data_IF_945737738370
#
_entry.id   IF_945737738370
#
_cell.length_a   1.000
_cell.length_b   1.000
_cell.length_c   1.000
_cell.angle_alpha   90.00
_cell.angle_beta   90.00
_cell.angle_gamma   90.00
#
_symmetry.space_group_name_H-M   'P 1'
#
loop_
_entity.id
_entity.type
_entity.pdbx_description
1 polymer ?
#
# COMPACT_ATOMS: atom_id res chain seq x y z
N UNK A 1 -2.92 -5.92 15.14
CA UNK A 1 -3.07 -5.45 13.88
C UNK A 1 -2.38 -5.49 13.03
N UNK A 2 -2.70 -6.15 11.56
CA UNK A 2 -1.31 -6.12 10.74
C UNK A 2 -1.00 -4.93 10.22
N UNK A 3 -1.58 -4.03 9.54
CA UNK A 3 -1.55 -2.61 9.65
C UNK A 3 -1.74 -1.31 10.78
N UNK A 4 -0.54 -1.45 11.76
CA UNK A 4 -0.81 -0.51 12.46
C UNK A 4 -0.57 1.15 12.29
N UNK A 5 -1.19 2.12 13.13
CA UNK A 5 -0.93 3.43 12.62
C UNK A 5 0.62 3.97 12.39
N UNK A 6 1.31 3.76 13.06
CA UNK A 6 2.74 3.65 12.68
C UNK A 6 3.56 2.79 11.26
N UNK A 7 2.87 1.88 10.55
CA UNK A 7 3.12 1.95 9.64
C UNK A 7 2.64 2.58 8.57
N UNK A 8 1.38 2.96 8.93
CA UNK A 8 0.38 4.09 8.14
C UNK A 8 1.48 5.18 7.73
N UNK A 9 1.38 5.75 8.93
CA UNK A 9 2.35 7.38 8.88
C UNK A 9 3.30 6.92 8.15
N UNK A 10 4.26 5.96 8.25
CA UNK A 10 5.91 6.07 7.40
C UNK A 10 5.13 5.94 6.43
N UNK A 11 4.26 5.22 5.60
CA UNK A 11 4.13 5.26 4.34
C UNK A 11 3.42 6.49 3.53
N UNK A 12 2.72 7.32 4.57
CA UNK A 12 2.64 8.12 3.74
C UNK A 12 3.47 9.47 3.62
N UNK A 13 4.45 9.40 4.83
CA UNK A 13 5.40 11.03 4.86
C UNK A 13 6.25 9.63 3.74
N UNK A 14 6.92 9.23 3.62
CA UNK A 14 7.94 8.12 2.70
C UNK A 14 7.30 8.57 0.94
N UNK A 15 5.65 8.48 0.75
CA UNK A 15 5.52 8.39 -0.57
C UNK A 15 5.62 10.59 -0.79
N UNK A 16 4.64 11.31 0.48
CA UNK A 16 4.58 12.31 0.06
C UNK A 16 6.43 13.25 -0.18
N UNK A 17 7.10 12.94 0.44
CA UNK A 17 8.78 12.59 0.18
C UNK A 17 9.27 12.69 -0.50
N UNK A 18 9.38 11.05 -1.22
CA UNK A 18 9.44 10.83 -2.84
C UNK A 18 8.53 11.63 -3.79
N UNK A 19 7.28 11.98 -3.81
CA UNK A 19 6.20 13.08 -4.68
C UNK A 19 7.55 14.58 -4.67
N UNK A 20 7.55 14.97 -3.56
CA UNK A 20 8.82 16.30 -3.60
C UNK A 20 10.11 15.52 -4.26
N UNK A 21 10.74 14.94 -4.46
CA UNK A 21 11.87 14.65 -5.01
C UNK A 21 11.88 14.33 -6.38
N UNK A 22 10.67 13.58 -6.62
CA UNK A 22 10.15 13.28 -8.35
C UNK A 22 9.78 14.73 -9.24
N UNK A 23 9.16 16.19 -8.42
CA UNK A 23 8.22 16.80 -9.08
C UNK A 23 8.62 17.86 -8.56
N UNK A 24 9.63 18.41 -7.19
CA UNK A 24 9.52 19.48 -6.25
C UNK A 24 8.27 19.81 -5.92
N UNK A 25 7.00 18.95 -5.60
CA UNK A 25 6.15 19.22 -4.68
C UNK A 25 5.34 17.68 -4.44
N UNK A 26 5.15 18.08 -2.75
CA UNK A 26 4.09 17.65 -1.91
C UNK A 26 2.96 16.65 -3.18
N UNK A 27 2.04 15.46 -3.22
CA UNK A 27 0.86 15.70 -3.43
C UNK A 27 0.22 15.43 -2.34
N UNK A 28 0.75 15.73 -0.89
CA UNK A 28 -0.46 16.46 0.49
C UNK A 28 -0.98 14.56 0.47
N UNK A 29 -0.51 13.17 0.54
CA UNK A 29 -1.53 12.47 1.15
C UNK A 29 -1.55 13.07 2.54
N UNK A 30 -2.84 12.11 2.88
CA UNK A 30 -3.30 11.79 4.36
C UNK A 30 -3.25 10.17 5.12
N UNK A 31 -3.25 10.43 5.89
CA UNK A 31 -3.68 8.99 6.77
C UNK A 31 -4.78 8.27 6.17
N UNK A 32 -5.98 9.49 6.23
CA UNK A 32 -7.74 8.77 6.20
C UNK A 32 -7.50 8.54 4.79
N UNK A 33 -6.85 9.49 3.99
CA UNK A 33 -6.99 9.00 2.60
C UNK A 33 -6.29 7.72 2.05
N UNK A 34 -4.95 7.51 2.69
CA UNK A 34 -4.10 6.59 2.71
C UNK A 34 -4.91 5.15 2.99
N UNK A 35 -5.60 4.79 3.82
CA UNK A 35 -6.68 3.97 4.64
C UNK A 35 -7.80 3.48 3.36
N UNK A 36 -8.52 5.01 2.96
CA UNK A 36 -9.32 4.85 1.43
C UNK A 36 -8.52 4.35 0.05
N UNK A 37 -7.49 4.51 0.18
CA UNK A 37 -6.66 3.71 -0.95
C UNK A 37 -6.42 2.25 -0.32
N UNK A 38 -6.00 2.11 0.59
CA UNK A 38 -5.74 0.87 1.15
C UNK A 38 -7.40 -0.38 1.13
N UNK A 39 -8.67 0.33 1.28
CA UNK A 39 -9.99 0.06 1.21
C UNK A 39 -10.21 -0.61 0.04
N UNK A 40 -10.03 0.29 -0.73
CA UNK A 40 -10.09 0.14 -1.97
C UNK A 40 -9.42 -1.30 -2.99
N UNK A 41 -8.34 -0.92 -2.23
CA UNK A 41 -7.26 -2.38 -2.77
C UNK A 41 -7.62 -4.00 -2.45
N UNK A 42 -8.66 -3.64 -1.08
CA UNK A 42 -8.84 -4.66 -0.23
C UNK A 42 -10.34 -4.82 -1.05
N UNK A 43 -11.57 -4.14 -1.60
CA UNK A 43 -12.77 -4.58 -2.77
C UNK A 43 -12.24 -5.03 -3.75
N UNK A 44 -11.09 -3.91 -4.53
CA UNK A 44 -10.49 -4.85 -5.99
C UNK A 44 -9.78 -6.47 -5.87
N UNK A 45 -9.55 -7.05 -4.19
CA UNK A 45 -8.90 -8.01 -3.83
C UNK A 45 -10.67 -9.40 -4.11
N UNK A 46 -11.57 -8.60 -3.83
CA UNK A 46 -12.98 -9.25 -3.98
C UNK A 46 -13.88 -9.07 -5.25
N UNK A 47 -13.50 -8.42 -5.98
CA UNK A 47 -14.14 -8.28 -7.25
C UNK A 47 -13.69 -7.49 -8.51
N UNK A 48 -12.90 -8.99 -8.85
CA UNK A 48 -11.57 -8.36 -9.93
C UNK A 48 -12.30 -7.98 -11.23
N UNK A 49 -11.73 -6.87 -12.21
CA UNK A 49 -11.89 -7.05 -13.10
C UNK A 49 -10.67 -6.47 -13.98
N UNK A 50 -11.11 -6.61 -15.38
CA UNK A 50 -10.16 -6.87 -16.79
C UNK A 50 -8.82 -5.73 -16.07
N UNK A 51 -9.70 -4.39 -16.16
CA UNK A 51 -8.47 -3.41 -15.58
C UNK A 51 -8.87 -2.41 -14.39
N UNK A 52 -8.01 -2.45 -13.62
CA UNK A 52 -8.07 -1.35 -12.42
C UNK A 52 -8.85 -0.05 -12.79
N UNK A 53 -8.79 0.54 -13.99
CA UNK A 53 -9.75 1.29 -15.09
C UNK A 53 -11.29 1.13 -14.81
N UNK A 54 -11.71 0.02 -14.82
CA UNK A 54 -13.05 -0.01 -15.47
C UNK A 54 -13.75 -0.21 -14.14
N UNK A 55 -13.23 -0.06 -13.01
CA UNK A 55 -13.94 0.14 -11.73
C UNK A 55 -14.41 1.63 -11.66
N UNK A 56 -13.91 2.43 -12.09
CA UNK A 56 -14.58 4.03 -12.86
C UNK A 56 -15.26 4.51 -14.13
N UNK A 57 -14.72 3.17 -15.19
CA UNK A 57 -15.69 3.22 -16.43
C UNK A 57 -17.32 3.36 -16.45
N UNK A 58 -17.59 4.19 -17.20
CA UNK A 58 -19.11 4.18 -17.38
C UNK A 58 -19.76 2.66 -17.54
N UNK A 59 -19.06 1.44 -18.32
CA UNK A 59 -20.10 0.70 -18.23
C UNK A 59 -19.90 -0.37 -17.32
N UNK A 60 -18.73 -0.44 -16.65
CA UNK A 60 -18.17 -1.35 -15.47
C UNK A 60 -18.28 -0.51 -13.92
N UNK A 61 -18.91 0.93 -14.04
CA UNK A 61 -18.75 1.79 -12.99
C UNK A 61 -19.22 0.63 -11.64
N UNK A 62 -18.10 0.78 -10.68
CA UNK A 62 -18.48 0.30 -9.14
C UNK A 62 -18.65 1.41 -8.44
N UNK A 63 -19.69 1.86 -7.89
CA UNK A 63 -20.13 2.59 -6.93
C UNK A 63 -19.06 2.66 -4.99
N UNK A 64 -18.70 1.60 -5.01
CA UNK A 64 -18.08 1.19 -3.65
C UNK A 64 -16.77 1.56 -3.57
N UNK A 65 -16.03 1.21 -4.88
CA UNK A 65 -14.84 2.25 -5.54
C UNK A 65 -14.53 3.55 -6.00
N UNK A 66 -15.80 3.99 -7.21
CA UNK A 66 -15.66 5.15 -7.02
C UNK A 66 -16.10 6.45 -6.22
N UNK A 67 -17.38 6.23 -5.37
CA UNK A 67 -17.21 6.67 -4.15
C UNK A 67 -16.25 7.15 -3.38
N UNK A 68 -15.15 6.06 -2.98
CA UNK A 68 -13.94 6.15 -1.84
C UNK A 68 -13.37 7.24 -2.45
N UNK A 69 -12.79 7.28 -4.05
CA UNK A 69 -11.51 8.05 -4.35
C UNK A 69 -11.89 7.99 -5.82
N UNK A 70 -11.67 9.60 -6.44
CA UNK A 70 -11.66 9.57 -7.66
C UNK A 70 -10.58 8.78 -8.69
N UNK A 71 -10.75 8.46 -9.96
CA UNK A 71 -9.68 7.51 -10.68
C UNK A 71 -8.17 8.25 -10.25
N UNK A 72 -8.60 9.74 -10.82
CA UNK A 72 -7.37 10.61 -10.97
C UNK A 72 -6.27 10.95 -9.44
N UNK A 73 -7.10 10.56 -8.48
CA UNK A 73 -6.12 10.61 -7.07
C UNK A 73 -5.67 9.07 -6.99
N UNK A 74 -6.86 8.45 -6.77
CA UNK A 74 -6.35 6.76 -6.80
C UNK A 74 -5.11 6.68 -7.68
N UNK A 75 -4.82 7.01 -8.65
CA UNK A 75 -3.70 7.36 -9.69
C UNK A 75 -2.57 7.73 -9.07
N UNK A 76 -2.74 9.21 -8.78
CA UNK A 76 -1.45 9.52 -8.33
C UNK A 76 -0.71 9.40 -6.88
N UNK A 77 -1.86 8.71 -6.19
CA UNK A 77 -1.46 7.70 -4.69
C UNK A 77 -0.02 6.53 -5.10
N UNK A 78 -0.94 5.49 -6.50
CA UNK A 78 -0.67 4.54 -6.82
C UNK A 78 0.92 4.82 -7.40
N UNK A 79 0.80 6.04 -8.38
CA UNK A 79 2.12 6.49 -9.09
C UNK A 79 3.39 7.17 -8.20
N UNK A 80 3.03 7.59 -6.62
CA UNK A 80 4.22 7.69 -6.28
C UNK A 80 4.08 6.77 -4.83
N UNK A 81 3.43 6.03 -4.35
CA UNK A 81 3.56 5.07 -3.28
C UNK A 81 4.78 4.22 -3.15
N UNK A 82 5.27 4.75 -1.78
CA UNK A 82 7.12 4.86 -2.04
C UNK A 82 7.07 4.38 0.06
N UNK A 83 8.38 3.74 0.19
CA UNK A 83 8.57 2.98 1.41
C UNK A 83 9.47 3.71 2.16
N UNK A 84 10.14 4.11 1.79
CA UNK A 84 11.83 4.64 1.96
C UNK A 84 12.25 5.53 1.40
N UNK A 85 13.48 6.26 1.96
CA UNK A 85 14.09 7.72 0.92
C UNK A 85 15.11 7.04 0.33
N UNK A 86 14.59 7.26 -0.81
CA UNK A 86 15.68 6.70 -2.28
C UNK A 86 17.29 7.36 -2.06
N UNK A 87 17.77 8.37 -1.10
CA UNK A 87 18.61 8.47 -1.11
C UNK A 87 19.36 7.56 0.12
N UNK A 88 19.34 6.86 0.70
CA UNK A 88 19.72 5.73 1.49
C UNK A 88 19.95 4.57 0.98
N UNK A 89 20.42 4.29 -0.02
CA UNK A 89 20.49 3.13 -0.38
C UNK A 89 21.71 2.23 0.66
N UNK A 90 21.48 1.11 1.20
CA UNK A 90 22.38 0.39 1.98
C UNK A 90 22.88 -0.74 1.40
N UNK A 91 22.85 -1.11 -0.26
CA UNK A 91 23.11 -1.93 -0.80
C UNK A 91 22.75 -3.40 -0.76
N UNK A 92 21.26 -3.02 0.10
CA UNK A 92 20.17 -4.29 0.09
C UNK A 92 19.69 -4.10 -1.00
N UNK A 93 19.15 -5.43 -1.78
CA UNK A 93 18.55 -5.61 -2.56
C UNK A 93 17.14 -5.18 -2.69
N UNK A 94 16.66 -5.63 -1.25
CA UNK A 94 15.45 -5.59 -0.88
C UNK A 94 14.98 -4.09 0.38
N UNK A 95 15.66 -3.00 0.56
CA UNK A 95 15.84 -1.97 1.18
C UNK A 95 14.69 -1.11 0.98
N UNK A 96 14.23 -1.00 -0.31
CA UNK A 96 12.75 -0.60 -0.85
C UNK A 96 11.71 -1.43 0.17
N UNK A 97 11.88 -2.70 0.63
CA UNK A 97 10.33 -2.93 0.75
C UNK A 97 10.54 -3.20 2.40
N UNK A 98 11.88 -3.35 2.84
CA UNK A 98 12.38 -4.13 4.02
C UNK A 98 11.77 -3.51 4.99
N UNK A 99 11.91 -2.18 5.47
CA UNK A 99 10.86 -1.80 6.92
C UNK A 99 9.74 -1.80 6.80
N UNK A 100 9.09 -1.76 5.74
CA UNK A 100 7.14 -2.19 5.46
C UNK A 100 7.12 -3.42 6.23
N UNK A 101 7.89 -4.27 5.61
CA UNK A 101 7.74 -6.18 5.74
C UNK A 101 8.22 -6.34 6.84
N UNK A 102 9.22 -5.52 7.74
CA UNK A 102 9.90 -6.14 8.97
C UNK A 102 8.71 -5.75 9.68
N UNK A 103 8.28 -4.47 9.74
CA UNK A 103 7.10 -4.18 10.45
C UNK A 103 5.67 -4.96 10.70
N UNK A 104 5.76 -5.19 9.53
CA UNK A 104 4.54 -6.35 8.82
C UNK A 104 4.73 -7.29 9.61
N UNK A 105 5.99 -8.12 9.79
CA UNK A 105 6.37 -9.28 10.27
C UNK A 105 6.34 -9.40 11.62
N UNK A 106 6.63 -8.48 12.03
CA UNK A 106 6.56 -7.91 14.02
C UNK A 106 5.04 -8.16 14.29
N UNK A 107 4.16 -7.93 13.65
CA UNK A 107 2.79 -7.62 13.92
C UNK A 107 2.53 -8.99 13.88
N UNK A 108 2.48 -9.84 12.59
CA UNK A 108 1.79 -10.72 12.49
C UNK A 108 2.41 -11.83 13.64
N UNK A 109 4.00 -11.60 13.98
CA UNK A 109 4.53 -12.92 15.16
C UNK A 109 4.04 -12.03 16.75
N UNK A 110 3.50 -11.12 17.05
CA UNK A 110 2.79 -10.84 18.17
C UNK A 110 1.03 -11.50 18.16
N UNK A 111 0.87 -11.39 16.85
CA UNK A 111 -0.89 -12.16 16.71
C UNK A 111 -0.59 -13.55 17.29
N UNK A 112 0.59 -14.35 16.17
CA UNK A 112 0.69 -15.86 16.28
C UNK A 112 1.23 -16.01 17.60
N UNK A 113 -0.10 -16.71 18.00
CA UNK A 113 -0.26 -17.22 19.95
C UNK A 113 0.71 -18.52 20.06
N UNK A 114 0.56 -18.89 21.34
CA UNK A 114 1.17 -20.33 21.44
C UNK A 114 0.52 -21.18 20.44
N UNK A 115 1.08 -21.29 19.62
CA UNK A 115 0.67 -22.68 18.25
C UNK A 115 2.48 -23.64 18.27
N UNK A 116 2.33 -24.59 17.96
CA UNK A 116 3.47 -25.44 18.02
C UNK A 116 3.25 -26.13 17.12
N UNK A 117 2.38 -26.17 16.06
CA UNK A 117 2.47 -27.10 14.56
C UNK A 117 2.56 -26.02 13.55
N UNK A 118 3.71 -25.75 12.79
CA UNK A 118 3.86 -25.61 11.85
C UNK A 118 4.15 -25.80 10.66
N UNK A 119 3.36 -25.43 9.26
CA UNK A 119 3.63 -25.96 7.98
C UNK A 119 4.21 -25.14 6.97
N UNK A 120 5.71 -25.48 6.69
CA UNK A 120 6.52 -24.03 5.94
C UNK A 120 6.18 -24.55 4.37
N UNK A 121 6.07 -23.82 3.37
CA UNK A 121 5.84 -24.00 1.86
C UNK A 121 6.08 -22.97 1.51
N UNK A 122 6.85 -22.44 0.46
CA UNK A 122 7.42 -21.68 -0.80
C UNK A 122 5.89 -20.82 -1.31
N UNK A 123 6.00 -19.61 -1.49
CA UNK A 123 4.93 -18.61 -2.22
C UNK A 123 6.03 -17.64 -2.86
N UNK A 124 5.64 -18.23 -4.36
CA UNK A 124 5.24 -16.89 -5.72
C UNK A 124 4.95 -15.83 -5.78
N UNK A 125 5.43 -14.99 -5.94
CA UNK A 125 4.72 -13.44 -6.06
C UNK A 125 4.54 -13.42 -7.56
N UNK A 126 3.77 -13.36 -8.33
CA UNK A 126 4.21 -13.10 -10.03
C UNK A 126 4.31 -11.73 -10.00
#
# INVERSE_FOLDING_TARGET
MFFSKDIVTDIVEQTNFYSVQETGKSIKLIENEFNDFLAIHIIMGKVEMPSYLDYWSQKFRYDNVTEIMPLKRYQQIRSYLNFVDNNHDNGDRYYKIRPILEKVRQNCLKLQGQENKFSIDEMMIA
#
